data_IF_850350552108
#
_entry.id   IF_850350552108
#
_cell.length_a   1.000
_cell.length_b   1.000
_cell.length_c   1.000
_cell.angle_alpha   90.00
_cell.angle_beta   90.00
_cell.angle_gamma   90.00
#
_symmetry.space_group_name_H-M   'P 1'
#
loop_
_entity.id
_entity.type
_entity.pdbx_description
1 polymer ?
#
# COMPACT_ATOMS: atom_id res chain seq x y z
N UNK A 1 -30.90 23.83 -23.17
CA UNK A 1 -30.71 24.26 -21.76
C UNK A 1 -31.90 23.09 -20.70
N UNK A 2 -30.96 22.01 -20.50
CA UNK A 2 -31.69 20.76 -19.65
C UNK A 2 -31.36 21.55 -18.45
N UNK A 3 -32.21 21.59 -18.25
CA UNK A 3 -32.13 21.60 -15.54
C UNK A 3 -31.95 20.44 -15.45
N UNK A 4 -30.87 20.16 -15.04
CA UNK A 4 -30.56 19.09 -13.57
C UNK A 4 -31.43 18.74 -13.08
N UNK A 5 -32.96 19.55 -12.52
CA UNK A 5 -33.69 19.53 -11.78
C UNK A 5 -34.64 18.31 -12.42
N UNK A 6 -34.93 19.10 -13.48
CA UNK A 6 -36.00 17.93 -15.06
C UNK A 6 -35.65 16.10 -14.54
N UNK A 7 -33.72 16.46 -14.82
CA UNK A 7 -33.89 14.97 -15.24
C UNK A 7 -33.80 14.31 -13.98
N UNK A 8 -33.48 14.66 -12.49
CA UNK A 8 -33.81 14.01 -11.78
C UNK A 8 -35.02 13.83 -11.22
N UNK A 9 -36.37 14.80 -11.77
CA UNK A 9 -37.82 14.16 -11.45
C UNK A 9 -37.80 13.22 -12.58
N UNK A 10 -37.31 13.00 -13.67
CA UNK A 10 -37.62 11.27 -14.40
C UNK A 10 -37.33 10.12 -14.25
N UNK A 11 -36.13 10.35 -13.36
CA UNK A 11 -35.45 8.84 -13.13
C UNK A 11 -36.48 8.96 -11.78
N UNK A 12 -36.81 9.38 -10.76
CA UNK A 12 -37.56 8.78 -9.68
C UNK A 12 -38.98 8.86 -10.56
N UNK A 13 -39.45 9.15 -11.24
CA UNK A 13 -40.77 9.24 -12.04
C UNK A 13 -40.92 7.58 -12.26
N UNK A 14 -39.47 7.15 -13.43
CA UNK A 14 -39.15 6.29 -13.62
C UNK A 14 -39.73 4.92 -12.44
N UNK A 15 -38.85 4.82 -11.32
CA UNK A 15 -38.47 4.26 -10.57
C UNK A 15 -40.09 3.96 -9.35
N UNK A 16 -41.18 5.43 -9.41
CA UNK A 16 -42.18 5.51 -8.75
C UNK A 16 -43.10 4.28 -9.66
N UNK A 17 -43.05 4.62 -11.43
CA UNK A 17 -43.52 3.95 -11.91
C UNK A 17 -43.39 2.37 -11.74
N UNK A 18 -41.77 1.96 -11.96
CA UNK A 18 -41.28 0.34 -11.43
C UNK A 18 -42.05 -0.29 -9.93
N UNK A 19 -42.17 0.65 -9.24
CA UNK A 19 -42.65 0.01 -8.01
C UNK A 19 -44.12 0.16 -7.79
N UNK A 20 -44.27 0.78 -8.37
CA UNK A 20 -46.08 0.94 -8.62
C UNK A 20 -46.75 -0.01 -10.01
N UNK A 21 -46.21 -0.47 -10.89
CA UNK A 21 -46.48 -1.61 -12.03
C UNK A 21 -45.76 -3.08 -11.38
N UNK A 22 -44.56 -3.10 -10.48
CA UNK A 22 -44.31 -3.89 -10.33
C UNK A 22 -42.74 -4.94 -11.21
N UNK A 23 -42.79 -3.87 -12.74
CA UNK A 23 -41.71 -3.90 -13.67
C UNK A 23 -41.57 -2.98 -14.10
N UNK A 24 -40.81 -2.76 -15.12
CA UNK A 24 -40.44 -1.90 -16.16
C UNK A 24 -39.79 -2.56 -17.79
N UNK A 25 -40.21 -2.14 -18.60
CA UNK A 25 -39.60 -2.13 -20.17
C UNK A 25 -38.46 -1.63 -20.27
N UNK A 26 -37.41 -2.40 -21.31
CA UNK A 26 -36.43 -1.68 -21.31
C UNK A 26 -36.84 -0.46 -22.81
N UNK A 27 -37.75 -0.30 -23.52
CA UNK A 27 -38.26 1.13 -24.13
C UNK A 27 -38.49 1.88 -23.05
N UNK A 28 -39.30 1.81 -21.60
CA UNK A 28 -39.55 2.58 -20.77
C UNK A 28 -38.04 2.94 -20.18
N UNK A 29 -36.89 2.66 -19.49
CA UNK A 29 -35.63 3.13 -19.41
C UNK A 29 -35.07 3.86 -20.08
N UNK A 30 -35.54 3.58 -21.37
CA UNK A 30 -34.15 4.18 -22.36
C UNK A 30 -34.59 5.33 -22.68
N UNK A 31 -36.64 5.20 -22.86
CA UNK A 31 -37.04 7.08 -22.35
C UNK A 31 -37.28 7.65 -21.54
N UNK A 32 -36.32 7.49 -20.18
CA UNK A 32 -36.15 8.17 -19.13
C UNK A 32 -34.97 8.31 -18.62
N UNK A 33 -34.12 7.88 -19.25
CA UNK A 33 -32.53 8.30 -19.12
C UNK A 33 -32.01 9.62 -20.26
N UNK A 34 -31.34 9.87 -19.24
CA UNK A 34 -30.79 11.09 -19.92
C UNK A 34 -29.64 11.11 -21.15
N UNK A 35 -30.09 11.78 -22.14
CA UNK A 35 -29.81 11.77 -23.00
C UNK A 35 -27.92 11.15 -23.59
N UNK A 36 -27.06 11.69 -22.50
CA UNK A 36 -25.69 11.75 -22.35
C UNK A 36 -25.19 10.48 -21.70
N UNK A 37 -26.43 9.26 -21.70
CA UNK A 37 -25.81 7.93 -21.22
C UNK A 37 -26.50 7.34 -22.55
N UNK A 38 -25.02 7.49 -23.53
CA UNK A 38 -25.72 6.36 -24.19
C UNK A 38 -24.28 5.15 -24.43
N UNK A 39 -23.51 5.11 -23.29
CA UNK A 39 -22.86 4.18 -23.78
C UNK A 39 -23.52 2.47 -22.97
N UNK A 40 -23.68 1.45 -23.91
CA UNK A 40 -24.18 0.49 -23.51
C UNK A 40 -23.84 -0.48 -22.17
N UNK A 41 -22.55 -0.30 -21.72
CA UNK A 41 -22.03 -0.53 -20.41
C UNK A 41 -23.02 0.03 -19.03
N UNK A 42 -22.86 1.81 -19.53
CA UNK A 42 -23.82 2.23 -18.03
C UNK A 42 -25.48 1.88 -18.46
N UNK A 43 -26.13 1.62 -19.04
CA UNK A 43 -27.29 1.21 -19.39
C UNK A 43 -27.60 -0.29 -18.66
N UNK A 44 -26.62 -0.95 -19.24
CA UNK A 44 -26.77 -2.16 -17.89
C UNK A 44 -26.34 -2.49 -16.92
N UNK A 45 -25.33 -1.12 -16.01
CA UNK A 45 -25.32 -1.04 -14.99
C UNK A 45 -26.53 -0.46 -14.40
N UNK A 46 -26.97 0.30 -15.04
CA UNK A 46 -29.09 1.11 -14.18
C UNK A 46 -29.78 0.19 -14.35
N UNK A 47 -29.58 -1.08 -15.05
CA UNK A 47 -30.80 -2.04 -15.59
C UNK A 47 -30.14 -2.61 -14.21
N UNK A 48 -29.51 -3.24 -13.97
CA UNK A 48 -29.04 -4.18 -12.91
C UNK A 48 -29.23 -3.48 -11.44
N UNK A 49 -29.22 -2.35 -11.55
CA UNK A 49 -29.43 -1.54 -10.04
C UNK A 49 -31.05 -1.88 -9.65
N UNK A 50 -31.54 -1.53 -10.87
CA UNK A 50 -33.28 -1.33 -11.01
C UNK A 50 -33.29 -2.66 -10.45
N UNK A 51 -33.16 -4.43 -11.26
CA UNK A 51 -33.17 -5.39 -10.82
C UNK A 51 -32.41 -5.69 -9.38
N UNK A 52 -31.67 -4.52 -8.81
CA UNK A 52 -31.44 -5.06 -7.26
C UNK A 52 -32.59 -4.31 -6.62
N UNK A 53 -33.20 -3.10 -6.86
CA UNK A 53 -34.08 -2.75 -6.13
C UNK A 53 -35.16 -3.50 -6.02
N UNK A 54 -35.49 -4.37 -6.68
CA UNK A 54 -36.97 -5.73 -6.55
C UNK A 54 -37.75 -5.43 -7.78
N UNK A 55 -37.62 -4.65 -9.02
CA UNK A 55 -37.84 -4.42 -10.15
C UNK A 55 -38.18 -4.81 -10.98
N UNK A 56 -38.35 -5.87 -11.71
CA UNK A 56 -37.39 -6.44 -13.23
C UNK A 56 -37.92 -5.59 -14.32
N UNK A 57 -36.85 -5.99 -15.10
CA UNK A 57 -36.99 -5.15 -16.22
C UNK A 57 -37.06 -6.42 -17.20
N UNK A 58 -38.17 -6.45 -18.59
CA UNK A 58 -38.73 -6.90 -19.93
C UNK A 58 -38.27 -5.97 -21.02
N UNK A 59 -38.61 -7.18 -22.08
CA UNK A 59 -38.16 -6.56 -23.22
C UNK A 59 -39.68 -5.83 -23.87
N UNK A 60 -40.74 -6.60 -23.36
CA UNK A 60 -42.07 -6.52 -23.56
C UNK A 60 -42.84 -6.59 -21.93
N UNK A 61 -43.79 -6.07 -22.33
CA UNK A 61 -44.61 -5.76 -20.85
C UNK A 61 -45.05 -7.54 -20.79
N UNK A 62 -44.78 -7.65 -19.43
CA UNK A 62 -45.50 -9.32 -19.48
C UNK A 62 -46.60 -9.78 -19.38
N UNK A 63 -46.93 -11.07 -19.37
CA UNK A 63 -48.36 -11.11 -19.07
C UNK A 63 -49.03 -11.03 -17.77
N UNK A 64 -50.18 -11.18 -17.56
CA UNK A 64 -51.00 -11.53 -15.89
C UNK A 64 -50.19 -12.67 -14.94
N UNK A 65 -50.01 -13.62 -15.99
CA UNK A 65 -49.34 -14.77 -15.29
C UNK A 65 -48.09 -15.02 -14.90
N UNK A 66 -47.30 -14.29 -15.76
CA UNK A 66 -46.08 -14.39 -15.44
C UNK A 66 -45.58 -13.39 -14.86
N UNK A 67 -46.58 -12.11 -13.84
CA UNK A 67 -46.32 -11.46 -13.64
C UNK A 67 -46.58 -12.04 -11.70
N UNK A 68 -47.36 -13.21 -11.76
CA UNK A 68 -47.67 -14.01 -10.39
C UNK A 68 -47.14 -15.00 -10.10
N UNK A 69 -46.00 -14.99 -11.35
CA UNK A 69 -45.00 -16.04 -10.79
C UNK A 69 -43.27 -15.49 -10.31
N UNK A 70 -43.75 -13.95 -10.67
CA UNK A 70 -42.51 -13.24 -10.08
C UNK A 70 -42.63 -12.44 -8.74
N UNK A 71 -44.01 -12.74 -8.52
CA UNK A 71 -44.91 -12.51 -7.05
C UNK A 71 -44.35 -12.74 -5.61
N UNK A 72 -43.59 -14.47 -6.10
CA UNK A 72 -42.77 -15.31 -4.74
C UNK A 72 -41.87 -14.93 -4.69
N UNK A 73 -40.80 -13.70 -5.28
CA UNK A 73 -39.59 -13.79 -4.48
C UNK A 73 -39.22 -12.26 -4.24
N UNK A 74 -40.12 -11.72 -3.45
CA UNK A 74 -40.31 -10.21 -2.86
C UNK A 74 -39.96 -10.24 -1.33
N UNK A 75 -39.23 -10.85 -1.41
CA UNK A 75 -38.88 -10.87 0.34
C UNK A 75 -37.57 -9.31 -0.19
N UNK A 76 -37.68 -8.52 -1.02
CA UNK A 76 -35.90 -7.53 -0.90
C UNK A 76 -35.94 -7.01 0.61
N UNK A 77 -34.86 -7.18 0.32
CA UNK A 77 -33.92 -6.80 1.64
C UNK A 77 -34.00 -4.57 1.66
N UNK A 78 -34.96 -4.37 2.81
CA UNK A 78 -34.99 -2.84 2.57
C UNK A 78 -33.76 -2.35 2.67
N UNK A 79 -33.17 -2.84 3.28
CA UNK A 79 -31.30 -2.18 2.93
C UNK A 79 -30.62 -2.57 1.71
N UNK A 80 -30.89 -3.54 1.20
CA UNK A 80 -30.46 -3.23 -0.28
C UNK A 80 -31.00 -2.63 -1.19
N UNK A 81 -32.24 -1.96 -0.98
CA UNK A 81 -33.11 -1.08 -2.00
C UNK A 81 -32.62 0.40 -1.55
N UNK A 82 -31.86 0.44 -0.36
CA UNK A 82 -31.46 1.65 0.24
C UNK A 82 -30.45 1.95 -0.49
N UNK A 83 -29.03 0.77 -0.26
CA UNK A 83 -28.08 1.06 -0.76
C UNK A 83 -27.73 0.84 -2.15
N UNK A 84 -28.96 0.39 -3.33
CA UNK A 84 -28.91 0.85 -4.63
C UNK A 84 -29.75 1.93 -4.95
N UNK A 85 -30.50 2.63 -4.17
CA UNK A 85 -31.12 4.40 -4.28
C UNK A 85 -29.87 5.09 -3.87
N UNK A 86 -28.87 4.85 -3.10
CA UNK A 86 -28.14 5.72 -2.67
C UNK A 86 -26.75 5.51 -4.02
N UNK A 87 -26.45 4.41 -4.35
CA UNK A 87 -25.70 4.07 -5.59
C UNK A 87 -26.23 4.76 -6.97
N UNK A 88 -27.53 4.78 -7.09
CA UNK A 88 -28.24 5.36 -8.29
C UNK A 88 -28.06 7.04 -7.86
N UNK A 89 -27.92 7.63 -6.98
CA UNK A 89 -28.13 8.76 -6.47
C UNK A 89 -26.40 9.77 -6.76
N UNK A 90 -25.43 8.66 -6.16
CA UNK A 90 -24.04 8.77 -6.82
C UNK A 90 -24.39 8.85 -8.38
N UNK A 91 -24.58 8.22 -9.33
CA UNK A 91 -24.46 7.98 -10.40
C UNK A 91 -25.04 9.24 -11.36
N UNK A 92 -26.22 9.67 -10.27
CA UNK A 92 -27.15 10.86 -11.08
C UNK A 92 -25.98 12.17 -10.74
N UNK A 93 -25.23 12.36 -10.12
CA UNK A 93 -23.95 12.95 -9.78
C UNK A 93 -22.94 12.95 -10.16
N UNK A 94 -22.60 11.84 -11.06
CA UNK A 94 -21.70 11.83 -12.11
C UNK A 94 -22.21 12.29 -13.32
N UNK A 95 -23.59 11.89 -13.45
CA UNK A 95 -24.16 11.78 -15.19
C UNK A 95 -23.64 13.63 -15.76
N UNK A 96 -23.62 14.20 -14.54
CA UNK A 96 -22.97 15.82 -15.60
C UNK A 96 -22.02 16.29 -15.54
N UNK A 97 -20.86 15.28 -15.48
CA UNK A 97 -19.43 15.25 -15.82
C UNK A 97 -19.37 14.89 -16.85
N UNK A 98 -19.61 16.20 -17.79
CA UNK A 98 -18.79 15.97 -19.53
C UNK A 98 -17.81 15.03 -19.42
N UNK A 99 -17.62 14.21 -20.65
CA UNK A 99 -16.15 13.28 -21.19
C UNK A 99 -15.45 13.80 -21.79
N UNK A 100 -15.42 15.44 -22.05
CA UNK A 100 -14.15 16.11 -22.81
C UNK A 100 -12.86 16.14 -21.59
N UNK A 101 -11.91 15.80 -22.11
CA UNK A 101 -10.78 15.18 -21.39
C UNK A 101 -10.42 16.13 -20.95
N UNK A 102 -10.11 17.97 -21.32
CA UNK A 102 -9.92 19.07 -21.55
C UNK A 102 -10.65 19.72 -20.21
N UNK A 103 -11.63 19.60 -20.07
CA UNK A 103 -13.06 20.09 -19.01
C UNK A 103 -12.52 19.55 -18.03
N UNK A 104 -12.52 17.64 -17.95
CA UNK A 104 -11.89 17.29 -16.70
C UNK A 104 -10.64 17.75 -16.33
N UNK A 105 -10.07 18.13 -17.02
CA UNK A 105 -8.25 17.92 -16.53
C UNK A 105 -8.29 19.81 -16.15
N UNK A 106 -9.29 20.48 -16.83
CA UNK A 106 -9.10 22.10 -15.91
C UNK A 106 -10.40 21.60 -14.51
N UNK A 107 -10.57 20.89 -14.13
CA UNK A 107 -11.93 20.78 -13.07
C UNK A 107 -10.91 20.14 -11.88
N UNK A 108 -10.34 18.76 -12.41
CA UNK A 108 -9.12 18.39 -11.47
C UNK A 108 -8.41 19.49 -10.71
N UNK A 109 -7.91 20.13 -11.65
CA UNK A 109 -6.57 21.29 -11.79
C UNK A 109 -7.40 22.17 -10.56
N UNK A 110 -8.05 22.60 -10.85
CA UNK A 110 -9.16 23.36 -9.75
C UNK A 110 -9.76 23.50 -8.80
N UNK A 111 -9.37 21.80 -8.27
CA UNK A 111 -10.26 21.08 -6.96
C UNK A 111 -8.80 20.94 -5.63
N UNK A 112 -7.65 21.51 -6.53
CA UNK A 112 -6.50 21.18 -5.57
C UNK A 112 -6.00 22.62 -5.56
N UNK A 113 -5.64 23.43 -4.34
CA UNK A 113 -5.18 24.91 -4.42
C UNK A 113 -3.27 24.85 -4.95
N UNK A 114 -3.01 25.83 -5.42
CA UNK A 114 -1.68 26.25 -5.89
C UNK A 114 -0.80 26.12 -4.25
N UNK A 115 -0.13 25.43 -4.38
CA UNK A 115 1.21 25.34 -3.33
C UNK A 115 1.57 26.37 -3.06
N UNK A 116 1.76 27.16 -1.88
CA UNK A 116 2.71 27.84 -1.10
C UNK A 116 3.59 27.53 -1.16
N UNK A 117 4.49 28.69 -1.20
CA UNK A 117 6.57 28.16 -0.49
C UNK A 117 6.16 27.49 0.74
N UNK A 118 5.32 28.31 1.57
CA UNK A 118 5.47 27.61 3.20
C UNK A 118 5.16 26.61 2.97
N UNK A 119 4.02 26.03 2.32
CA UNK A 119 3.72 24.90 2.28
C UNK A 119 4.38 23.77 1.82
N UNK A 120 4.97 24.01 0.76
CA UNK A 120 5.88 23.15 0.03
C UNK A 120 7.25 22.93 0.91
N UNK A 121 7.82 23.98 1.91
CA UNK A 121 8.69 23.46 2.74
C UNK A 121 8.56 22.68 3.94
N UNK A 122 6.87 22.94 4.23
CA UNK A 122 6.30 21.41 5.35
C UNK A 122 6.48 20.58 4.76
N UNK A 123 5.71 20.70 3.08
CA UNK A 123 5.66 19.13 2.56
C UNK A 123 6.95 18.29 2.90
N UNK A 124 8.19 19.15 2.21
CA UNK A 124 9.30 18.79 1.86
C UNK A 124 9.99 18.52 2.96
N UNK A 125 10.03 19.27 4.43
CA UNK A 125 10.24 18.32 5.69
C UNK A 125 9.53 17.06 6.15
N UNK A 126 8.44 17.50 5.75
CA UNK A 126 7.71 15.59 6.36
C UNK A 126 8.07 14.88 5.65
N UNK A 127 8.15 14.54 3.87
CA UNK A 127 9.00 14.13 3.28
C UNK A 127 10.06 13.26 3.98
N UNK A 128 11.31 14.41 4.26
CA UNK A 128 12.16 13.65 4.98
C UNK A 128 12.48 13.02 6.38
N UNK A 129 11.20 13.41 7.25
CA UNK A 129 11.32 12.83 8.09
C UNK A 129 10.39 11.46 8.21
N UNK A 130 9.33 11.36 6.92
CA UNK A 130 9.28 9.89 6.71
C UNK A 130 10.28 9.33 6.18
N UNK A 131 11.04 9.72 5.61
CA UNK A 131 12.24 8.66 4.70
C UNK A 131 13.03 8.42 6.00
N UNK A 132 13.74 9.29 7.19
CA UNK A 132 14.61 9.18 8.06
C UNK A 132 13.38 7.63 9.32
N UNK A 133 12.56 8.03 9.97
CA UNK A 133 11.96 6.74 10.11
C UNK A 133 11.90 5.47 9.24
N UNK A 134 11.84 6.10 7.76
CA UNK A 134 11.49 4.36 7.30
C UNK A 134 13.51 3.86 6.73
N UNK A 135 14.31 4.77 6.71
CA UNK A 135 15.98 4.28 7.15
C UNK A 135 15.95 3.85 8.57
N UNK A 136 15.39 4.51 9.56
CA UNK A 136 16.03 3.89 10.82
C UNK A 136 15.23 2.67 11.62
N UNK A 137 13.86 2.30 10.63
CA UNK A 137 13.45 1.16 10.41
C UNK A 137 13.65 -0.18 9.55
N UNK A 138 14.66 0.08 8.50
CA UNK A 138 15.33 -0.31 7.63
C UNK A 138 16.40 -1.00 8.16
N UNK A 139 17.31 -0.13 8.72
CA UNK A 139 18.49 -0.40 9.77
C UNK A 139 18.19 -1.64 10.44
N UNK A 140 16.96 -2.03 11.11
CA UNK A 140 16.82 -3.17 12.20
C UNK A 140 17.11 -4.58 11.06
N UNK A 141 16.98 -4.60 9.96
CA UNK A 141 16.85 -5.75 9.07
C UNK A 141 18.19 -6.21 8.42
N UNK A 142 18.76 -7.00 8.92
CA UNK A 142 20.44 -7.68 8.92
C UNK A 142 21.30 -7.41 8.18
N UNK A 143 20.65 -7.49 6.58
CA UNK A 143 21.14 -7.46 5.55
C UNK A 143 21.66 -6.32 5.15
N UNK A 144 20.78 -5.55 5.09
CA UNK A 144 20.73 -3.99 4.86
C UNK A 144 21.65 -2.96 5.00
N UNK A 145 22.28 -3.02 5.85
CA UNK A 145 23.41 -1.83 6.40
C UNK A 145 24.57 -2.24 5.80
N UNK A 146 25.16 -3.69 5.71
CA UNK A 146 25.83 -4.51 5.11
C UNK A 146 26.00 -4.64 4.04
N UNK A 147 24.86 -4.42 3.09
CA UNK A 147 24.64 -4.57 1.39
C UNK A 147 25.59 -2.96 1.43
N UNK A 148 24.79 -1.75 2.09
CA UNK A 148 24.75 -0.41 1.89
C UNK A 148 26.82 -0.18 2.04
N UNK A 149 27.22 -0.96 2.98
CA UNK A 149 28.99 -1.02 3.43
C UNK A 149 29.22 -1.55 2.45
N UNK A 150 29.08 -2.70 1.31
CA UNK A 150 29.50 -3.38 0.87
C UNK A 150 29.70 -2.44 -0.42
N UNK A 151 28.35 -1.88 -0.75
CA UNK A 151 28.25 -0.78 -1.66
C UNK A 151 29.34 0.65 -1.88
N UNK A 152 29.62 0.32 -0.45
CA UNK A 152 30.67 1.72 -0.20
C UNK A 152 31.79 1.40 -0.36
N UNK A 153 32.10 -0.01 0.01
CA UNK A 153 33.50 -0.93 -0.29
C UNK A 153 33.93 -0.46 -1.82
N UNK A 154 32.98 -0.71 -2.86
CA UNK A 154 33.25 -0.59 -4.08
C UNK A 154 33.70 0.72 -4.55
N UNK A 155 33.33 1.64 -4.20
CA UNK A 155 33.34 3.26 -4.39
C UNK A 155 34.91 3.34 -3.96
N UNK A 156 35.49 2.87 -2.66
CA UNK A 156 36.28 2.89 -2.40
C UNK A 156 37.41 2.04 -2.77
N UNK A 157 37.27 1.28 -3.67
CA UNK A 157 38.06 0.39 -4.95
C UNK A 157 37.87 1.28 -6.02
N UNK A 158 37.32 2.44 -6.08
CA UNK A 158 37.16 3.28 -7.15
C UNK A 158 36.49 2.61 -8.30
N UNK A 159 35.69 1.18 -8.59
CA UNK A 159 34.90 0.54 -9.23
C UNK A 159 33.90 1.03 -9.21
N UNK A 160 33.52 2.07 -8.39
CA UNK A 160 31.60 2.70 -8.38
C UNK A 160 32.02 4.22 -8.10
N UNK A 161 31.24 5.14 -8.59
CA UNK A 161 31.28 6.84 -8.36
C UNK A 161 30.68 6.64 -6.55
N UNK A 162 30.87 7.93 -5.76
CA UNK A 162 29.97 8.09 -4.76
C UNK A 162 28.69 8.31 -5.17
N UNK A 163 28.46 9.80 -5.99
CA UNK A 163 26.69 9.75 -6.53
C UNK A 163 26.65 8.77 -7.56
N UNK A 164 26.61 7.68 -7.34
CA UNK A 164 25.75 6.70 -7.86
C UNK A 164 25.27 5.42 -6.72
N UNK A 165 25.79 5.87 -5.46
CA UNK A 165 25.56 5.14 -4.13
C UNK A 165 24.41 5.98 -3.46
N UNK A 166 24.99 7.25 -2.92
CA UNK A 166 24.20 8.62 -2.62
C UNK A 166 24.22 10.02 -3.30
N UNK A 167 22.90 10.56 -2.92
CA UNK A 167 22.84 11.96 -3.18
C UNK A 167 22.93 13.27 -2.17
N UNK A 168 23.47 12.43 -0.96
CA UNK A 168 23.37 13.55 0.27
C UNK A 168 23.32 13.11 1.22
N UNK A 169 22.72 13.91 2.08
CA UNK A 169 22.39 13.68 3.79
C UNK A 169 21.20 14.16 4.11
N UNK A 170 20.31 13.28 4.84
CA UNK A 170 19.07 14.02 5.60
C UNK A 170 19.52 14.75 7.14
N UNK A 171 20.40 15.72 7.10
CA UNK A 171 20.22 16.10 8.44
C UNK A 171 19.81 17.59 8.53
N UNK A 172 19.22 17.33 9.78
CA UNK A 172 18.09 18.57 9.56
C UNK A 172 18.93 19.62 10.55
N UNK A 173 19.90 19.40 10.80
CA UNK A 173 20.99 20.31 11.07
C UNK A 173 22.01 21.20 9.63
N UNK A 174 22.09 20.16 8.49
CA UNK A 174 22.79 20.66 7.56
C UNK A 174 21.69 22.15 6.60
N UNK A 175 22.30 23.04 6.86
CA UNK A 175 21.68 24.28 6.10
C UNK A 175 21.72 23.85 4.73
N UNK A 176 20.38 23.74 3.99
CA UNK A 176 20.31 23.62 2.88
C UNK A 176 20.80 25.02 2.40
N UNK A 177 21.21 25.55 1.24
CA UNK A 177 21.28 26.93 0.67
C UNK A 177 20.05 27.26 0.23
N UNK A 178 19.58 28.69 0.16
CA UNK A 178 18.34 28.81 -0.72
C UNK A 178 18.12 28.91 -2.24
N UNK A 179 17.46 29.29 -3.00
CA UNK A 179 17.73 28.82 -4.33
C UNK A 179 18.27 30.39 -4.63
N UNK A 180 18.28 31.34 -3.84
CA UNK A 180 18.69 32.70 -3.77
C UNK A 180 20.32 32.86 -3.60
N UNK A 181 20.44 31.85 -2.42
CA UNK A 181 22.52 31.94 -2.07
C UNK A 181 22.89 31.03 -3.27
N UNK A 182 22.11 30.06 -3.48
CA UNK A 182 22.59 29.29 -4.95
C UNK A 182 23.03 29.63 -6.15
N UNK A 183 21.79 30.85 -6.61
CA UNK A 183 22.48 31.65 -7.45
C UNK A 183 23.24 32.83 -7.23
N UNK A 184 23.65 33.76 -5.87
CA UNK A 184 24.39 34.45 -6.08
C UNK A 184 25.89 33.85 -5.47
N UNK A 185 25.95 32.36 -5.39
CA UNK A 185 26.81 31.45 -5.32
C UNK A 185 27.34 30.95 -6.78
N UNK A 186 26.68 30.97 -8.08
CA UNK A 186 27.09 30.89 -9.41
C UNK A 186 27.26 31.93 -9.95
N UNK A 187 26.94 33.34 -9.35
CA UNK A 187 27.18 34.49 -9.93
C UNK A 187 28.33 34.87 -9.53
N UNK A 188 28.93 34.69 -8.08
CA UNK A 188 30.46 35.07 -7.28
C UNK A 188 31.11 34.27 -8.63
N UNK A 189 31.09 32.81 -8.62
CA UNK A 189 32.26 32.06 -9.32
C UNK A 189 31.83 31.90 -11.15
N UNK A 190 30.93 33.73 -11.32
CA UNK A 190 30.99 33.85 -13.00
C UNK A 190 32.18 34.28 -13.16
N UNK A 191 33.70 35.12 -12.52
CA UNK A 191 34.47 36.09 -13.05
C UNK A 191 35.80 35.26 -13.36
N UNK A 192 36.06 33.83 -13.31
CA UNK A 192 37.07 33.00 -13.49
C UNK A 192 36.82 32.51 -14.96
N UNK A 193 37.41 32.80 -16.31
CA UNK A 193 37.77 32.90 -17.68
C UNK A 193 39.18 32.01 -17.13
N UNK A 194 38.59 30.42 -17.18
CA UNK A 194 39.80 29.40 -17.36
C UNK A 194 38.78 27.95 -17.87
N UNK A 195 38.58 27.68 -19.53
CA UNK A 195 38.22 26.69 -20.39
C UNK A 195 38.59 25.33 -19.46
N UNK A 196 38.16 24.79 -18.26
CA UNK A 196 38.14 23.52 -18.10
C UNK A 196 37.03 23.36 -17.22
N UNK A 197 36.00 23.07 -18.19
CA UNK A 197 35.03 22.34 -18.01
C UNK A 197 35.01 20.65 -17.01
N UNK A 198 35.61 21.27 -15.45
CA UNK A 198 35.27 20.40 -14.31
C UNK A 198 34.35 20.99 -14.16
N UNK A 199 32.96 20.23 -14.42
CA UNK A 199 31.85 20.02 -14.20
C UNK A 199 32.06 19.69 -12.65
N UNK A 200 31.69 20.86 -11.68
CA UNK A 200 31.98 20.92 -9.98
C UNK A 200 31.08 19.78 -9.73
N UNK A 201 31.42 18.65 -9.15
CA UNK A 201 30.72 17.58 -9.10
C UNK A 201 29.72 17.78 -7.96
N UNK A 202 28.54 18.38 -8.22
CA UNK A 202 27.45 18.73 -7.36
C UNK A 202 27.18 17.21 -6.81
N UNK A 203 28.19 16.99 -6.27
CA UNK A 203 28.15 15.50 -5.25
C UNK A 203 28.19 15.67 -3.91
N UNK A 204 27.98 14.61 -2.80
CA UNK A 204 28.59 14.32 -1.73
C UNK A 204 30.16 14.43 -1.40
N UNK A 205 30.36 15.49 0.05
CA UNK A 205 31.88 15.76 -0.04
C UNK A 205 32.19 13.52 0.58
N UNK A 206 33.61 13.62 -0.15
CA UNK A 206 34.02 12.45 0.23
C UNK A 206 34.50 11.92 1.42
N UNK A 207 35.03 12.91 1.83
CA UNK A 207 36.08 13.28 3.02
C UNK A 207 34.68 12.78 4.34
N UNK A 208 33.93 13.76 4.49
CA UNK A 208 32.14 13.38 4.84
C UNK A 208 31.73 12.20 4.69
N UNK A 209 31.57 11.51 3.91
CA UNK A 209 31.27 10.10 3.12
C UNK A 209 32.20 8.96 4.25
N UNK A 210 33.42 9.46 3.97
CA UNK A 210 34.28 8.54 4.34
C UNK A 210 34.27 8.65 6.24
N UNK A 211 33.80 9.12 6.74
CA UNK A 211 33.79 9.52 8.16
C UNK A 211 32.47 8.91 8.39
N UNK A 212 31.54 8.94 7.79
CA UNK A 212 30.19 8.65 8.18
C UNK A 212 30.16 7.37 7.76
N UNK A 213 30.26 6.57 7.19
CA UNK A 213 30.74 5.28 6.64
C UNK A 213 31.45 4.59 7.46
N UNK A 214 32.33 4.74 7.68
CA UNK A 214 34.15 4.47 8.90
C UNK A 214 32.30 4.26 9.56
N UNK A 215 31.76 4.95 10.55
CA UNK A 215 31.23 5.19 11.48
C UNK A 215 29.87 3.69 11.85
N UNK A 216 29.41 4.20 10.25
CA UNK A 216 28.14 3.21 9.79
C UNK A 216 28.83 1.57 10.19
N UNK A 217 30.07 1.11 9.52
CA UNK A 217 30.55 0.09 9.54
C UNK A 217 31.15 -0.30 10.82
N UNK A 218 31.09 0.40 11.45
CA UNK A 218 32.04 0.12 13.16
C UNK A 218 31.06 -0.35 13.70
N UNK A 219 29.74 0.56 13.39
CA UNK A 219 28.60 0.68 14.83
C UNK A 219 28.25 -0.65 14.01
N UNK A 220 27.75 -1.47 12.69
CA UNK A 220 27.21 -2.29 12.20
C UNK A 220 27.80 -3.77 12.86
N UNK A 221 29.31 -3.54 12.94
CA UNK A 221 29.82 -5.02 13.45
C UNK A 221 29.91 -4.80 14.94
N UNK A 222 29.94 -4.05 15.62
CA UNK A 222 29.18 -3.63 17.35
C UNK A 222 28.10 -4.63 17.40
N UNK A 223 27.30 -4.02 16.65
CA UNK A 223 25.39 -4.25 16.89
C UNK A 223 25.50 -6.06 16.46
N UNK A 224 26.39 -6.95 14.68
CA UNK A 224 26.57 -7.75 15.28
C UNK A 224 26.69 -8.59 16.46
N UNK A 225 28.25 -8.53 16.75
CA UNK A 225 28.73 -9.19 18.11
C UNK A 225 27.62 -9.03 19.17
N UNK A 226 26.86 -8.12 19.13
CA UNK A 226 26.12 -7.91 20.51
C UNK A 226 24.96 -9.31 20.00
N UNK A 227 24.50 -8.81 18.98
CA UNK A 227 23.56 -9.87 18.92
C UNK A 227 23.86 -11.36 18.78
N UNK A 228 24.81 -11.62 18.13
CA UNK A 228 25.72 -12.95 18.39
C UNK A 228 26.14 -13.45 20.22
N UNK A 229 26.51 -12.35 20.68
CA UNK A 229 26.63 -12.60 22.31
C UNK A 229 25.45 -13.21 23.25
N UNK A 230 24.02 -12.36 22.59
CA UNK A 230 23.08 -12.27 23.50
C UNK A 230 21.41 -12.22 22.59
N UNK A 231 21.77 -12.50 22.12
CA UNK A 231 20.39 -12.64 21.05
C UNK A 231 19.84 -11.22 20.81
N UNK A 232 19.04 -10.44 19.78
CA UNK A 232 18.61 -9.70 19.05
C UNK A 232 17.40 -9.19 20.06
N UNK A 233 16.98 -9.95 20.64
CA UNK A 233 15.76 -9.40 22.23
C UNK A 233 16.55 -9.24 23.44
N UNK A 234 17.47 -8.55 23.67
CA UNK A 234 18.45 -8.40 24.57
C UNK A 234 18.56 -6.91 24.58
N UNK A 235 18.29 -6.37 25.60
CA UNK A 235 18.37 -4.62 25.79
C UNK A 235 19.41 -4.07 25.58
N UNK A 236 20.49 -4.80 25.24
CA UNK A 236 21.83 -4.19 24.72
C UNK A 236 21.98 -4.64 23.20
N UNK A 237 21.49 -5.43 22.87
CA UNK A 237 21.33 -5.98 21.12
C UNK A 237 20.61 -4.77 20.57
N UNK A 238 19.21 -4.38 21.20
CA UNK A 238 18.29 -3.30 21.04
C UNK A 238 18.87 -1.92 20.69
N UNK A 239 19.93 -1.88 22.13
CA UNK A 239 19.95 -0.29 22.03
C UNK A 239 20.92 0.04 20.97
N UNK A 240 22.13 -1.18 20.78
CA UNK A 240 23.15 -1.37 19.41
C UNK A 240 22.54 -1.09 18.30
N UNK A 241 21.14 -1.58 18.29
CA UNK A 241 20.30 -1.64 16.58
C UNK A 241 19.84 -0.25 16.71
N UNK A 242 19.36 0.51 17.58
CA UNK A 242 18.74 1.73 18.08
C UNK A 242 19.97 2.89 17.47
N UNK A 243 21.27 2.45 17.78
CA UNK A 243 22.07 3.22 17.52
C UNK A 243 22.62 3.11 16.04
N UNK A 244 22.77 2.17 15.85
CA UNK A 244 22.46 1.95 14.12
C UNK A 244 21.73 2.57 13.06
N UNK A 245 20.50 2.57 13.66
CA UNK A 245 19.43 3.05 12.88
C UNK A 245 19.59 4.52 12.82
N UNK A 246 19.82 5.05 14.48
CA UNK A 246 20.43 6.36 14.42
C UNK A 246 21.51 7.23 13.56
N UNK A 247 22.25 6.30 12.74
CA UNK A 247 23.21 6.52 11.85
C UNK A 247 23.01 6.30 10.29
N UNK A 248 22.33 5.27 10.68
CA UNK A 248 21.46 5.14 9.09
C UNK A 248 20.87 6.13 8.71
N UNK A 249 19.81 6.56 9.06
CA UNK A 249 18.69 7.27 8.78
C UNK A 249 19.02 8.21 8.21
N UNK A 250 20.37 9.14 8.22
CA UNK A 250 20.90 10.19 7.61
C UNK A 250 20.94 10.19 6.30
N UNK A 251 21.48 8.79 5.52
CA UNK A 251 21.67 8.73 4.14
C UNK A 251 20.53 8.71 3.45
N UNK A 252 20.92 9.86 2.28
CA UNK A 252 19.68 9.56 1.27
C UNK A 252 21.04 9.44 -0.02
N UNK A 253 20.31 8.34 0.13
CA UNK A 253 20.36 7.10 -1.16
C UNK A 253 20.09 7.23 -2.38
N UNK A 254 20.40 6.63 -3.32
CA UNK A 254 20.22 6.85 -4.80
C UNK A 254 19.24 5.34 -4.59
N UNK A 255 17.83 5.79 -5.79
CA UNK A 255 16.78 4.81 -6.09
C UNK A 255 17.66 3.41 -6.07
N UNK A 256 18.47 3.68 -7.10
CA UNK A 256 18.83 1.96 -7.28
C UNK A 256 19.88 1.54 -6.19
N UNK A 257 20.32 1.98 -5.03
CA UNK A 257 20.53 1.46 -3.91
C UNK A 257 19.26 1.31 -3.51
N UNK A 258 18.05 2.43 -2.89
CA UNK A 258 17.36 2.67 -2.02
C UNK A 258 16.19 1.45 -2.13
N UNK A 259 15.89 1.56 -3.70
CA UNK A 259 14.73 0.23 -3.75
C UNK A 259 15.01 -1.32 -3.87
N UNK A 260 16.34 -1.70 -3.98
CA UNK A 260 16.75 -2.93 -3.86
C UNK A 260 16.82 -3.29 -1.81
N UNK A 261 17.04 -2.43 -1.25
CA UNK A 261 17.17 -2.52 -0.16
C UNK A 261 16.03 -2.68 1.10
N UNK A 262 14.68 -1.58 0.47
CA UNK A 262 13.34 -1.65 0.67
C UNK A 262 13.01 -2.87 -0.04
N UNK A 263 13.07 -3.38 -0.58
CA UNK A 263 12.45 -4.68 -1.40
C UNK A 263 12.70 -5.95 -1.05
N UNK A 264 13.70 -6.62 -0.12
CA UNK A 264 13.96 -7.25 0.53
C UNK A 264 13.42 -7.57 1.73
N UNK A 265 13.10 -6.93 2.46
CA UNK A 265 12.18 -6.82 3.99
C UNK A 265 10.40 -7.45 3.32
N UNK A 266 10.55 -6.65 2.03
CA UNK A 266 8.77 -6.72 1.80
C UNK A 266 8.83 -7.80 1.08
N UNK A 267 9.47 -8.61 0.40
CA UNK A 267 9.83 -10.00 -0.12
C UNK A 267 9.95 -11.01 0.77
N UNK A 268 10.55 -11.03 2.23
CA UNK A 268 10.45 -11.53 3.38
C UNK A 268 8.57 -11.68 3.40
N UNK A 269 8.61 -10.41 4.35
CA UNK A 269 6.82 -10.34 4.54
C UNK A 269 6.13 -11.22 3.52
N UNK A 270 6.16 -11.09 2.48
CA UNK A 270 5.28 -11.90 1.45
C UNK A 270 4.94 -13.40 1.48
N UNK A 271 6.88 -13.65 1.29
CA UNK A 271 6.39 -14.55 1.55
C UNK A 271 6.30 -15.41 2.64
N UNK A 272 6.25 -15.04 4.24
CA UNK A 272 5.16 -15.01 5.53
C UNK A 272 3.82 -15.24 5.10
N UNK A 273 3.27 -13.76 4.72
CA UNK A 273 2.00 -13.73 4.62
C UNK A 273 1.36 -15.00 3.49
N UNK A 274 2.14 -15.38 3.01
CA UNK A 274 1.53 -15.85 1.60
C UNK A 274 1.37 -17.33 2.03
N UNK A 275 1.68 -18.13 2.81
CA UNK A 275 1.47 -19.53 3.79
C UNK A 275 0.44 -18.91 4.52
N UNK A 276 0.65 -18.18 5.65
CA UNK A 276 -0.39 -17.66 6.56
C UNK A 276 -1.52 -17.47 6.02
N UNK A 277 -2.18 -17.04 5.15
CA UNK A 277 -3.03 -17.06 4.38
C UNK A 277 -3.93 -18.14 3.47
N UNK A 278 -2.96 -19.31 3.60
CA UNK A 278 -3.46 -19.84 3.07
C UNK A 278 -3.22 -21.31 4.13
N UNK A 279 -2.57 -21.11 4.97
CA UNK A 279 -3.07 -22.12 6.86
C UNK A 279 -4.66 -21.36 7.08
N UNK A 280 -4.51 -20.29 7.10
CA UNK A 280 -6.18 -19.60 7.73
C UNK A 280 -7.61 -20.18 6.44
N UNK A 281 -6.84 -19.81 5.33
CA UNK A 281 -7.84 -20.30 4.71
C UNK A 281 -8.25 -22.11 4.60
N UNK A 282 -7.40 -22.91 4.95
CA UNK A 282 -7.75 -24.21 5.16
C UNK A 282 -8.34 -24.48 6.32
N UNK A 283 -7.92 -23.93 7.82
CA UNK A 283 -8.31 -24.12 8.75
C UNK A 283 -9.48 -23.68 9.62
N UNK A 284 -10.13 -22.54 8.77
CA UNK A 284 -11.14 -21.40 9.16
C UNK A 284 -12.15 -21.97 7.97
N UNK A 285 -11.40 -21.71 6.63
CA UNK A 285 -13.18 -22.44 5.57
C UNK A 285 -13.21 -23.73 5.72
N UNK A 286 -11.77 -24.27 5.37
CA UNK A 286 -12.04 -26.03 5.07
C UNK A 286 -12.78 -27.00 6.41
N UNK A 287 -11.95 -26.81 7.42
CA UNK A 287 -11.96 -26.83 8.61
C UNK A 287 -12.97 -26.46 9.49
N UNK A 288 -13.72 -25.58 9.25
CA UNK A 288 -14.68 -24.84 10.01
C UNK A 288 -14.14 -24.21 11.07
N UNK A 289 -12.96 -24.15 12.24
CA UNK A 289 -12.54 -23.75 12.70
C UNK A 289 -12.88 -22.20 12.91
N UNK A 290 -12.96 -21.95 14.28
CA UNK A 290 -13.53 -20.21 14.60
C UNK A 290 -12.36 -19.57 14.57
N UNK A 291 -12.28 -18.36 13.45
CA UNK A 291 -11.71 -17.36 13.10
C UNK A 291 -10.91 -16.61 14.33
N UNK A 292 -11.38 -16.52 15.70
CA UNK A 292 -11.01 -15.97 16.75
C UNK A 292 -9.92 -16.74 17.21
N UNK A 293 -10.84 -18.06 17.46
CA UNK A 293 -9.37 -18.94 18.02
C UNK A 293 -8.74 -19.59 17.36
N UNK A 294 -8.50 -19.41 16.17
CA UNK A 294 -7.19 -19.78 15.24
C UNK A 294 -6.40 -18.68 15.42
N UNK A 295 -6.34 -17.38 15.30
CA UNK A 295 -6.07 -16.14 15.44
C UNK A 295 -4.66 -16.49 16.83
N UNK A 296 -5.58 -16.64 17.53
CA UNK A 296 -5.01 -17.05 19.56
C UNK A 296 -4.07 -18.05 19.66
N UNK A 297 -4.47 -19.25 18.69
CA UNK A 297 -4.23 -20.46 18.63
C UNK A 297 -2.13 -20.61 18.19
N UNK A 298 -2.57 -19.73 16.74
CA UNK A 298 -1.81 -19.49 15.64
C UNK A 298 -0.72 -18.26 15.91
N UNK A 299 -1.12 -17.35 16.61
CA UNK A 299 -0.21 -16.37 16.75
C UNK A 299 0.56 -16.61 17.58
N UNK A 300 2.38 -16.17 17.49
CA UNK A 300 3.28 -16.98 18.22
C UNK A 300 3.71 -17.97 18.06
N UNK A 301 3.08 -19.30 17.45
CA UNK A 301 3.20 -20.53 17.14
C UNK A 301 3.56 -20.62 15.21
N UNK A 302 3.49 -19.56 14.64
CA UNK A 302 3.44 -19.49 12.97
C UNK A 302 4.72 -20.72 12.81
N UNK A 303 5.60 -20.62 13.02
CA UNK A 303 6.55 -21.35 12.50
C UNK A 303 7.15 -23.07 13.53
N UNK A 304 6.29 -23.30 14.76
CA UNK A 304 6.42 -24.04 15.79
C UNK A 304 5.47 -25.47 14.96
N UNK A 305 6.25 -26.78 14.18
CA UNK A 305 5.55 -27.57 13.61
C UNK A 305 4.50 -28.53 14.52
N UNK A 306 5.36 -28.32 15.89
CA UNK A 306 3.83 -28.98 16.71
C UNK A 306 2.39 -28.44 17.22
N UNK A 307 2.42 -27.12 16.25
CA UNK A 307 1.23 -26.21 16.85
C UNK A 307 -0.14 -27.47 15.60
N UNK A 308 0.08 -27.73 14.60
CA UNK A 308 -0.68 -28.51 13.31
C UNK A 308 -0.93 -29.45 14.43
N UNK A 309 -0.12 -30.63 14.94
CA UNK A 309 -0.54 -31.59 16.05
C UNK A 309 -1.23 -31.29 17.42
N UNK A 310 -1.12 -29.92 17.74
CA UNK A 310 -1.93 -29.57 18.95
C UNK A 310 -3.52 -29.20 18.89
N UNK A 311 -3.60 -28.75 17.08
CA UNK A 311 -4.83 -28.23 17.00
C UNK A 311 -5.67 -29.92 16.32
N UNK A 312 -4.91 -30.79 15.55
CA UNK A 312 -5.77 -32.13 15.63
C UNK A 312 -6.17 -32.51 16.90
N UNK A 313 -5.68 -32.25 17.86
CA UNK A 313 -6.58 -33.15 19.00
C UNK A 313 -7.58 -32.45 19.41
N UNK A 314 -7.64 -31.81 18.68
CA UNK A 314 -9.06 -31.04 19.37
C UNK A 314 -10.40 -31.24 18.70
N UNK A 315 -11.60 -31.90 19.70
CA UNK A 315 -12.78 -32.91 19.46
C UNK A 315 -13.24 -32.46 18.06
N UNK A 316 -13.19 -31.03 17.66
CA UNK A 316 -14.61 -30.06 16.53
C UNK A 316 -14.17 -30.40 15.35
N UNK A 317 -12.83 -29.90 15.18
CA UNK A 317 -11.84 -29.91 14.06
C UNK A 317 -10.69 -30.80 13.76
N UNK A 318 -10.49 -31.80 14.55
CA UNK A 318 -9.11 -32.44 14.37
C UNK A 318 -9.26 -33.44 13.56
N UNK A 319 -10.52 -34.13 13.33
CA UNK A 319 -10.82 -34.93 11.59
C UNK A 319 -10.54 -34.36 10.43
N UNK A 320 -10.86 -32.98 10.47
CA UNK A 320 -10.37 -32.15 9.19
C UNK A 320 -9.35 -31.74 9.04
N UNK A 321 -8.59 -31.30 10.07
CA UNK A 321 -7.09 -30.70 9.99
C UNK A 321 -5.99 -32.14 9.92
N UNK A 322 -6.69 -33.21 10.70
CA UNK A 322 -5.79 -34.30 9.54
C UNK A 322 -5.89 -34.60 8.58
N UNK A 323 -6.58 -34.34 7.72
CA UNK A 323 -7.00 -34.93 6.25
C UNK A 323 -6.00 -33.89 5.94
N UNK A 324 -5.81 -32.16 6.32
CA UNK A 324 -4.67 -31.57 5.11
C UNK A 324 -3.41 -31.33 5.71
N UNK A 325 -3.56 -32.61 6.90
CA UNK A 325 -1.78 -32.10 8.08
C UNK A 325 -0.60 -31.86 6.76
N UNK A 326 -0.14 -32.98 6.39
CA UNK A 326 0.89 -32.55 5.38
C UNK A 326 0.91 -31.46 4.72
N UNK A 327 0.08 -30.82 4.34
CA UNK A 327 -0.07 -29.56 3.41
C UNK A 327 0.33 -28.15 4.56
N UNK A 328 -0.70 -28.37 5.70
CA UNK A 328 -0.09 -27.13 6.57
C UNK A 328 1.29 -27.79 7.19
N UNK A 329 1.62 -28.86 7.77
CA UNK A 329 3.10 -28.81 7.42
C UNK A 329 4.28 -28.33 6.67
N UNK A 330 3.73 -28.66 5.62
CA UNK A 330 4.32 -27.67 4.36
C UNK A 330 4.16 -26.63 4.20
N UNK A 331 3.72 -25.53 4.49
CA UNK A 331 3.35 -24.13 4.74
C UNK A 331 3.97 -23.93 6.02
N UNK A 332 3.95 -24.28 6.95
CA UNK A 332 4.95 -24.09 8.42
C UNK A 332 6.03 -23.93 8.37
N UNK A 333 7.10 -25.20 7.32
CA UNK A 333 7.85 -24.97 7.06
C UNK A 333 8.37 -23.84 6.39
N UNK A 334 8.10 -23.70 5.30
CA UNK A 334 8.42 -22.40 4.85
C UNK A 334 8.21 -21.02 4.92
N UNK A 335 7.13 -20.97 6.37
CA UNK A 335 7.48 -20.23 6.88
C UNK A 335 8.21 -20.25 7.85
N UNK A 336 9.32 -20.94 8.93
CA UNK A 336 10.04 -21.35 9.23
C UNK A 336 11.41 -21.64 7.96
N UNK A 337 11.36 -21.79 7.17
CA UNK A 337 12.52 -21.74 6.52
C UNK A 337 13.05 -19.95 5.93
N UNK A 338 12.05 -19.22 5.50
CA UNK A 338 11.74 -17.33 5.94
C UNK A 338 12.61 -16.75 6.85
N UNK A 339 12.23 -17.60 8.55
CA UNK A 339 12.94 -17.16 9.71
C UNK A 339 14.43 -17.26 9.59
N UNK A 340 14.62 -18.58 9.64
CA UNK A 340 16.37 -19.43 9.36
C UNK A 340 16.92 -18.49 7.71
N UNK A 341 16.12 -18.32 6.85
CA UNK A 341 16.77 -17.51 5.74
C UNK A 341 17.37 -15.97 5.96
N UNK A 342 16.03 -15.26 6.81
CA UNK A 342 16.51 -13.95 7.20
C UNK A 342 17.08 -13.47 8.45
N UNK A 343 17.16 -14.38 9.24
CA UNK A 343 17.53 -15.04 10.99
C UNK A 343 17.00 -13.92 11.18
N UNK A 344 15.44 -13.53 11.54
CA UNK A 344 14.68 -12.92 12.07
C UNK A 344 13.21 -13.63 12.85
N UNK A 345 13.23 -13.25 13.57
CA UNK A 345 11.62 -13.98 13.84
C UNK A 345 10.44 -13.23 13.18
N UNK A 346 9.58 -14.30 12.82
CA UNK A 346 8.06 -13.54 12.09
C UNK A 346 7.69 -12.08 12.84
N UNK A 347 7.46 -11.63 13.95
CA UNK A 347 7.05 -11.03 14.36
C UNK A 347 8.13 -9.63 14.52
N UNK A 348 9.19 -10.10 14.29
CA UNK A 348 10.58 -8.94 14.06
C UNK A 348 9.89 -8.65 12.28
N UNK A 349 10.08 -9.60 11.42
CA UNK A 349 9.32 -9.22 10.08
C UNK A 349 8.69 -8.24 9.88
N UNK A 350 7.53 -8.36 10.30
CA UNK A 350 5.91 -7.42 10.84
C UNK A 350 6.23 -6.43 10.91
N UNK A 351 7.40 -6.51 12.15
CA UNK A 351 7.33 -5.14 12.98
C UNK A 351 8.32 -4.15 12.33
N UNK A 352 9.19 -4.76 11.54
CA UNK A 352 9.93 -4.04 10.50
C UNK A 352 8.99 -3.50 9.22
N UNK A 353 8.44 -4.24 8.52
CA UNK A 353 7.63 -3.67 7.24
C UNK A 353 6.25 -2.81 8.32
N UNK A 354 5.93 -3.13 9.06
CA UNK A 354 5.07 -1.93 9.64
C UNK A 354 5.54 -0.82 10.11
N UNK A 355 6.86 -0.19 10.68
CA UNK A 355 7.29 0.57 10.61
C UNK A 355 7.70 1.49 9.55
N UNK A 356 8.34 0.56 8.37
CA UNK A 356 8.75 1.24 7.20
C UNK A 356 7.69 1.48 6.45
N UNK A 357 5.98 0.86 6.45
CA UNK A 357 5.03 1.24 5.92
C UNK A 357 4.25 2.55 6.47
N UNK A 358 5.02 3.08 8.20
CA UNK A 358 4.87 3.97 8.52
C UNK A 358 5.18 5.14 8.09
N UNK A 359 6.64 4.92 8.04
CA UNK A 359 7.10 5.86 7.29
C UNK A 359 6.90 6.22 6.32
N UNK A 360 6.74 5.29 5.34
CA UNK A 360 5.96 5.42 3.82
C UNK A 360 4.74 6.75 3.83
N UNK A 361 3.84 6.31 4.70
CA UNK A 361 2.48 7.15 4.84
C UNK A 361 2.33 8.15 5.43
N UNK A 362 3.58 9.11 6.13
CA UNK A 362 3.70 10.15 6.47
C UNK A 362 3.92 11.33 5.88
#
# INVERSE_FOLDING_TARGET
>A
MNDPLHQQSRLKALIAKGKEQGYLTYSEVNDHLPQDISDPDQVEDIIQMINDMGIQVFEQAPDADELLMAEGDRSADEIAAAEAAAALAAVEQEAGRTTDPVRMYMREMGTVELLTREGEIIIAKRIEEGIRELMAALAHYPSVVRQLCNEYDLVAKEERKLTDVMIGYLDPAEHVPSASEMAAAAEAKGESDDDDEDEAAVGPDPVEAKKRFSALKRQCTKTEKAIAAKGRGHKDAITEMNKLGELFKFFKLTPRVFDPLIDEPRIALAAVREPEREIMRIVVRDCRMDRKEFIKSFQGSESDSRWVGRVARKKDVGAKINQHKDELQRLQRQIANVEEATGLTIAEIKEINRRMSMGEAR
#
